data_IF_010282489751
#
_entry.id   IF_010282489751
#
_cell.length_a   1.000
_cell.length_b   1.000
_cell.length_c   1.000
_cell.angle_alpha   90.00
_cell.angle_beta   90.00
_cell.angle_gamma   90.00
#
_symmetry.space_group_name_H-M   'P 1'
#
loop_
_entity.id
_entity.type
_entity.pdbx_description
1 polymer ?
#
# COMPACT_ATOMS: atom_id res chain seq x y z
N UNK A 1 10.34 2.70 -14.33
CA UNK A 1 9.99 3.08 -13.02
C UNK A 1 10.85 3.21 -11.77
N UNK A 2 11.42 4.07 -11.28
CA UNK A 2 12.57 3.97 -10.07
C UNK A 2 12.09 4.18 -8.43
N UNK A 3 13.28 3.95 -7.57
CA UNK A 3 13.11 4.62 -6.23
C UNK A 3 13.87 6.32 -6.41
N UNK A 4 12.72 6.37 -5.17
CA UNK A 4 12.81 8.38 -5.65
C UNK A 4 13.78 8.66 -4.72
N UNK A 5 13.77 7.70 -3.27
CA UNK A 5 14.77 8.70 -2.41
C UNK A 5 14.58 7.45 -1.30
N UNK A 6 15.75 7.78 -0.33
CA UNK A 6 16.22 7.08 0.62
C UNK A 6 17.54 6.27 0.64
N UNK A 7 17.56 5.01 1.21
CA UNK A 7 19.18 3.97 0.69
C UNK A 7 19.09 3.59 -0.53
N UNK A 8 18.10 3.31 -1.37
CA UNK A 8 17.96 2.72 -2.43
C UNK A 8 17.75 3.85 -3.76
N UNK A 9 17.92 5.35 -3.43
CA UNK A 9 17.52 5.97 -4.40
C UNK A 9 18.11 5.93 -5.83
N UNK A 10 17.32 6.33 -6.83
CA UNK A 10 17.66 6.09 -8.33
C UNK A 10 17.85 4.86 -8.71
N UNK A 11 18.13 3.83 -8.17
CA UNK A 11 17.45 2.19 -8.57
C UNK A 11 16.47 2.09 -9.43
N UNK A 12 16.44 1.59 -10.69
CA UNK A 12 15.51 1.19 -11.73
C UNK A 12 14.74 -0.08 -11.37
N UNK A 13 13.81 0.03 -11.32
CA UNK A 13 12.85 -0.85 -10.82
C UNK A 13 12.81 -1.79 -12.31
N UNK A 14 12.69 -3.37 -12.15
CA UNK A 14 11.56 -3.77 -13.13
C UNK A 14 10.55 -3.68 -13.05
N UNK A 15 9.89 -3.28 -14.28
CA UNK A 15 8.03 -3.71 -14.68
C UNK A 15 7.31 -4.87 -15.01
N UNK A 16 6.19 -5.22 -15.12
CA UNK A 16 5.26 -6.35 -15.81
C UNK A 16 5.46 -6.06 -17.25
N UNK A 17 5.79 -6.09 -17.88
CA UNK A 17 5.49 -6.56 -19.56
C UNK A 17 4.07 -6.57 -19.44
N UNK A 18 3.47 -5.67 -20.44
CA UNK A 18 1.94 -6.00 -20.43
C UNK A 18 0.86 -5.95 -19.89
N UNK A 19 1.74 -5.99 -18.36
CA UNK A 19 0.29 -4.94 -17.50
C UNK A 19 0.15 -3.50 -17.51
N UNK A 20 -1.12 -2.52 -18.35
CA UNK A 20 -1.09 -1.46 -18.68
C UNK A 20 -1.33 -1.07 -17.48
N UNK A 21 -1.40 -1.62 -16.29
CA UNK A 21 -1.48 -0.72 -14.96
C UNK A 21 -1.25 0.45 -15.03
N UNK A 22 -1.71 1.66 -14.78
CA UNK A 22 -1.10 2.90 -15.74
C UNK A 22 -0.37 2.96 -14.31
N UNK A 23 0.78 3.34 -14.29
CA UNK A 23 1.77 3.54 -13.41
C UNK A 23 1.64 4.77 -12.41
N UNK A 24 1.56 4.99 -11.12
CA UNK A 24 1.32 5.88 -10.01
C UNK A 24 2.98 6.82 -10.48
N UNK A 25 2.51 7.64 -11.18
CA UNK A 25 3.72 8.39 -11.26
C UNK A 25 4.51 8.29 -11.06
N UNK A 26 6.14 8.79 -10.92
CA UNK A 26 6.80 9.26 -10.26
C UNK A 26 6.72 10.25 -8.89
N UNK A 27 5.86 11.44 -10.18
CA UNK A 27 5.43 12.58 -9.33
C UNK A 27 4.17 12.25 -8.48
N UNK A 28 3.55 11.44 -8.53
CA UNK A 28 2.44 11.41 -7.44
C UNK A 28 2.68 10.44 -6.31
N UNK A 29 3.43 9.28 -6.60
CA UNK A 29 4.43 8.44 -5.50
C UNK A 29 5.46 9.51 -4.34
N UNK A 30 6.28 10.13 -5.44
CA UNK A 30 7.08 11.09 -4.09
C UNK A 30 5.63 12.14 -3.75
N UNK A 31 5.02 12.41 -3.99
CA UNK A 31 3.74 13.40 -3.12
C UNK A 31 3.48 12.63 -2.19
N UNK A 32 2.63 11.59 -2.09
CA UNK A 32 2.92 10.35 -1.38
C UNK A 32 3.42 10.58 0.16
N UNK A 33 4.73 9.73 -0.80
CA UNK A 33 5.85 9.24 0.12
C UNK A 33 6.56 11.00 1.44
N UNK A 34 6.26 12.33 0.53
CA UNK A 34 6.26 13.16 1.37
C UNK A 34 5.43 13.88 2.10
N UNK A 35 4.04 13.28 2.31
CA UNK A 35 2.94 13.94 3.17
C UNK A 35 3.17 12.70 3.88
N UNK A 36 3.28 11.04 3.71
CA UNK A 36 4.02 10.33 4.99
C UNK A 36 5.60 10.31 5.42
N UNK A 37 6.20 11.18 4.85
CA UNK A 37 7.72 11.21 5.58
C UNK A 37 8.02 11.21 7.17
N UNK A 38 7.13 12.08 7.50
CA UNK A 38 7.61 11.85 9.40
C UNK A 38 7.22 10.35 9.71
N UNK A 39 6.08 9.38 9.45
CA UNK A 39 5.38 8.17 10.20
C UNK A 39 5.82 6.32 9.41
N UNK A 40 6.79 6.91 8.68
CA UNK A 40 7.50 6.09 7.78
C UNK A 40 8.69 5.15 8.45
N UNK A 41 9.13 5.96 9.11
CA UNK A 41 10.67 5.49 9.40
C UNK A 41 9.96 4.63 10.76
N UNK A 42 10.43 3.57 10.58
CA UNK A 42 10.69 1.99 11.57
C UNK A 42 8.87 1.63 11.74
N UNK A 43 8.42 1.81 10.49
CA UNK A 43 7.12 1.36 9.78
C UNK A 43 7.22 0.28 9.87
N UNK A 44 5.60 -0.46 9.77
CA UNK A 44 5.68 -1.82 9.25
C UNK A 44 4.47 -1.39 8.08
N UNK A 45 4.78 -1.33 7.04
CA UNK A 45 4.48 -1.27 5.60
C UNK A 45 3.75 -2.16 4.99
N UNK A 46 2.17 -2.26 4.67
CA UNK A 46 1.54 -3.43 3.85
C UNK A 46 0.89 -2.65 2.40
N UNK A 47 1.31 -3.05 1.66
CA UNK A 47 1.65 -3.01 0.48
C UNK A 47 0.55 -3.88 -0.62
N UNK A 48 -1.14 -3.48 -0.41
CA UNK A 48 -2.25 -4.69 -0.74
C UNK A 48 -2.28 -5.10 -2.00
N UNK A 49 -1.95 -4.31 -3.12
CA UNK A 49 -2.05 -4.41 -4.50
C UNK A 49 -0.34 -4.49 -5.05
N UNK A 50 0.20 -5.33 -4.78
CA UNK A 50 2.15 -4.37 -4.66
C UNK A 50 2.44 -4.30 -6.63
N UNK A 51 1.88 -5.11 -7.30
CA UNK A 51 1.95 -5.17 -8.68
C UNK A 51 3.44 -5.27 -8.81
N UNK A 52 4.43 -4.78 -8.70
CA UNK A 52 5.92 -4.55 -9.50
C UNK A 52 7.04 -4.30 -7.68
N UNK A 53 6.01 -3.94 -6.75
CA UNK A 53 6.31 -3.77 -5.22
C UNK A 53 6.94 -2.35 -5.21
N UNK A 54 6.76 -1.43 -6.19
CA UNK A 54 7.24 -0.29 -5.81
C UNK A 54 6.82 1.06 -4.66
N UNK A 55 5.80 0.47 -4.13
CA UNK A 55 5.39 1.62 -2.90
C UNK A 55 5.99 0.72 -2.11
N UNK A 56 5.83 -0.77 -1.42
CA UNK A 56 7.01 -1.10 -0.22
C UNK A 56 8.45 -1.09 -0.47
N UNK A 57 8.77 -1.15 -1.82
CA UNK A 57 10.26 -0.96 -2.09
C UNK A 57 10.73 0.70 -1.66
N UNK A 58 9.52 1.71 -2.16
CA UNK A 58 10.01 2.89 -1.37
C UNK A 58 9.91 3.37 -0.17
N UNK A 59 8.83 2.67 0.75
CA UNK A 59 8.68 2.51 2.11
C UNK A 59 10.00 2.11 2.85
N UNK A 60 10.72 1.00 2.49
CA UNK A 60 11.50 0.26 2.48
C UNK A 60 12.96 1.25 2.65
N UNK A 61 13.24 1.60 1.58
CA UNK A 61 13.98 2.78 0.75
C UNK A 61 14.43 4.08 1.81
N UNK A 62 13.13 4.34 1.90
CA UNK A 62 12.71 5.90 3.51
C UNK A 62 13.06 5.56 4.82
N UNK A 63 12.97 3.95 5.43
CA UNK A 63 13.21 3.88 6.67
C UNK A 63 12.11 2.96 7.14
N UNK A 64 11.32 2.21 6.45
CA UNK A 64 10.57 1.50 7.11
C UNK A 64 11.25 0.19 7.87
N UNK A 65 10.55 -0.07 8.87
CA UNK A 65 11.18 -1.44 9.17
C UNK A 65 10.70 -2.71 8.23
N UNK A 66 10.00 -2.84 7.96
CA UNK A 66 9.36 -4.63 7.48
C UNK A 66 8.02 -4.08 6.46
N UNK A 67 8.22 -4.33 5.04
CA UNK A 67 7.11 -4.61 4.20
C UNK A 67 6.48 -5.81 3.88
N UNK A 68 5.43 -6.03 3.78
CA UNK A 68 4.53 -7.07 2.99
C UNK A 68 3.75 -6.64 2.31
N UNK A 69 4.24 -7.36 0.90
CA UNK A 69 3.63 -7.29 -0.45
C UNK A 69 2.80 -8.70 -0.53
N UNK A 70 1.45 -7.88 -0.82
CA UNK A 70 0.13 -8.73 -1.57
C UNK A 70 -0.22 -8.83 -2.66
N UNK A 71 0.52 -9.78 -3.55
CA UNK A 71 0.10 -9.65 -5.06
C UNK A 71 -0.67 -10.88 -5.59
N UNK A 72 -1.88 -11.31 -6.54
CA UNK A 72 -2.10 -12.43 -6.61
C UNK A 72 -1.59 -12.69 -8.31
N UNK A 73 -0.99 -12.08 -9.29
CA UNK A 73 -0.34 -12.43 -10.35
C UNK A 73 1.00 -13.19 -9.83
N UNK A 74 1.15 -13.87 -10.27
CA UNK A 74 2.11 -14.70 -10.40
C UNK A 74 4.05 -13.86 -10.67
N UNK A 75 3.34 -13.92 -12.34
CA UNK A 75 4.63 -12.78 -12.85
C UNK A 75 5.09 -11.78 -12.04
N UNK A 76 3.98 -11.34 -11.23
CA UNK A 76 4.27 -9.85 -10.89
C UNK A 76 4.82 -10.16 -9.11
N UNK A 77 4.50 -11.33 -8.49
CA UNK A 77 5.26 -11.68 -7.62
C UNK A 77 7.05 -11.87 -7.49
N UNK A 78 7.60 -12.54 -9.06
CA UNK A 78 8.76 -13.12 -9.69
C UNK A 78 9.00 -11.85 -9.81
N UNK A 79 8.53 -10.43 -10.18
CA UNK A 79 9.02 -9.12 -10.30
C UNK A 79 9.46 -8.39 -9.16
N UNK A 80 8.54 -8.47 -8.09
CA UNK A 80 8.33 -7.88 -6.89
C UNK A 80 9.77 -8.85 -6.19
N UNK A 81 10.11 -10.39 -6.15
CA UNK A 81 11.22 -10.73 -5.81
C UNK A 81 12.54 -10.32 -6.24
N UNK A 82 12.75 -9.99 -7.69
CA UNK A 82 13.63 -9.97 -8.45
C UNK A 82 13.83 -8.77 -7.84
N UNK A 83 12.81 -7.37 -8.13
CA UNK A 83 13.43 -6.12 -7.38
C UNK A 83 13.65 -5.82 -5.69
N UNK A 84 13.10 -6.77 -4.83
CA UNK A 84 13.70 -7.09 -3.59
C UNK A 84 15.46 -7.82 -3.52
N UNK A 85 15.51 -8.52 -4.49
CA UNK A 85 17.01 -9.57 -4.47
C UNK A 85 17.97 -8.02 -4.87
N UNK A 86 17.60 -7.12 -5.93
CA UNK A 86 18.30 -6.39 -6.79
C UNK A 86 18.72 -5.05 -5.57
N UNK A 87 17.42 -4.83 -4.94
CA UNK A 87 17.83 -3.73 -3.89
C UNK A 87 18.42 -4.39 -2.53
N UNK A 88 18.44 -5.78 -2.40
CA UNK A 88 19.29 -5.53 -1.11
C UNK A 88 18.33 -5.48 0.26
N UNK A 89 16.91 -6.13 -0.17
CA UNK A 89 15.51 -5.45 1.09
C UNK A 89 14.78 -6.64 1.00
N UNK A 90 15.67 -8.04 0.89
CA UNK A 90 14.73 -9.55 1.33
C UNK A 90 14.01 -9.40 2.51
N UNK A 91 15.47 -9.42 3.50
CA UNK A 91 15.44 -9.91 5.03
C UNK A 91 14.31 -8.48 5.82
N UNK A 92 14.45 -7.94 5.01
CA UNK A 92 13.12 -6.51 5.58
C UNK A 92 11.56 -6.72 4.77
N UNK A 93 11.56 -7.76 4.28
CA UNK A 93 10.17 -7.85 3.10
C UNK A 93 9.73 -9.31 3.53
N UNK A 94 8.34 -9.59 4.02
CA UNK A 94 7.34 -10.26 3.05
C UNK A 94 6.57 -10.61 1.86
N UNK A 95 6.84 -11.24 0.71
CA UNK A 95 5.65 -11.32 -0.50
C UNK A 95 5.01 -12.22 -0.13
N UNK A 96 3.81 -12.13 -0.34
CA UNK A 96 2.40 -12.99 0.29
C UNK A 96 1.43 -13.37 -1.52
N UNK A 97 1.73 -14.35 -2.39
CA UNK A 97 1.00 -14.75 -3.41
C UNK A 97 -0.24 -15.48 -2.95
N UNK A 98 -1.13 -14.36 -3.44
CA UNK A 98 -2.81 -14.31 -3.03
C UNK A 98 -3.65 -13.34 -3.16
N UNK A 99 -4.90 -13.96 -3.41
CA UNK A 99 -5.98 -12.78 -3.29
C UNK A 99 -5.76 -12.28 -2.51
N UNK A 100 -6.37 -10.56 -2.31
CA UNK A 100 -6.42 -9.68 -0.95
C UNK A 100 -7.08 -10.56 0.37
N UNK A 101 -8.32 -10.74 -0.11
CA UNK A 101 -8.99 -12.11 1.23
C UNK A 101 -8.25 -12.53 2.46
N UNK A 102 -7.55 -13.84 1.70
CA UNK A 102 -7.29 -14.88 1.67
C UNK A 102 -5.66 -14.33 2.61
N UNK A 103 -5.44 -13.73 2.22
CA UNK A 103 -3.80 -12.66 2.35
C UNK A 103 -4.60 -12.02 3.87
N UNK A 104 -5.22 -10.59 3.88
CA UNK A 104 -5.78 -9.98 4.78
C UNK A 104 -5.85 -11.04 5.75
N UNK A 105 -6.93 -11.95 5.71
CA UNK A 105 -7.02 -13.18 6.99
C UNK A 105 -5.76 -14.15 7.45
N UNK A 106 -4.75 -14.10 6.73
CA UNK A 106 -3.56 -14.65 6.73
C UNK A 106 -2.95 -13.82 7.81
N UNK A 107 -2.94 -13.11 7.61
CA UNK A 107 -2.07 -12.04 8.19
C UNK A 107 -3.00 -11.37 9.87
N UNK A 108 -4.08 -12.07 10.09
CA UNK A 108 -4.57 -11.89 11.80
C UNK A 108 -3.63 -11.97 12.85
N UNK A 109 -3.19 -10.71 13.73
CA UNK A 109 -1.75 -11.04 14.87
C UNK A 109 -0.82 -10.04 14.44
N UNK A 110 -1.13 -9.61 13.16
CA UNK A 110 0.28 -8.76 12.59
C UNK A 110 -0.68 -7.35 12.77
N UNK A 111 0.48 -6.55 12.68
CA UNK A 111 0.01 -4.92 13.05
C UNK A 111 1.16 -3.88 12.42
N UNK A 112 0.09 -2.79 11.34
CA UNK A 112 0.87 -2.28 10.31
C UNK A 112 0.10 -0.46 10.80
N UNK A 113 1.44 -0.07 10.94
CA UNK A 113 1.49 1.23 10.72
C UNK A 113 0.70 2.37 9.68
N UNK A 114 1.33 1.69 8.78
CA UNK A 114 0.46 1.97 6.66
C UNK A 114 0.23 1.13 6.40
N UNK A 115 -1.10 0.85 5.43
CA UNK A 115 -1.39 0.27 5.11
C UNK A 115 -1.92 0.74 3.51
N UNK A 116 -1.11 0.69 2.53
CA UNK A 116 -1.13 1.22 1.08
C UNK A 116 -2.13 0.13 0.34
N UNK A 117 -3.50 0.58 -0.14
CA UNK A 117 -3.98 -0.04 -1.27
C UNK A 117 -4.47 0.49 -2.16
N UNK A 118 -4.00 0.09 -3.61
CA UNK A 118 -4.39 0.33 -4.94
C UNK A 118 -5.42 -0.86 -5.76
N UNK A 119 -7.00 -0.68 -5.32
CA UNK A 119 -7.55 -1.60 -5.82
C UNK A 119 -7.91 -1.32 -7.20
N UNK A 120 -7.94 -2.47 -8.20
CA UNK A 120 -8.26 -2.55 -9.65
C UNK A 120 -9.64 -1.45 -9.83
N UNK A 121 -9.33 -0.57 -9.87
CA UNK A 121 -10.64 0.47 -10.58
C UNK A 121 -11.51 0.11 -11.26
N UNK A 122 -13.09 0.61 -10.43
CA UNK A 122 -14.27 -0.48 -10.78
C UNK A 122 -14.57 -1.92 -10.13
N UNK A 123 -13.65 -2.11 -9.39
CA UNK A 123 -14.23 -3.21 -8.61
C UNK A 123 -14.85 -3.46 -7.21
N UNK A 124 -14.67 -1.95 -7.12
CA UNK A 124 -15.77 -2.25 -5.77
C UNK A 124 -15.30 -2.69 -4.48
N UNK A 125 -13.72 -2.90 -4.22
CA UNK A 125 -13.37 -3.72 -2.99
C UNK A 125 -13.08 -2.65 -1.88
N UNK A 126 -13.04 -1.68 -1.89
CA UNK A 126 -12.87 -0.60 -1.25
C UNK A 126 -13.33 -0.67 0.26
N UNK A 127 -14.84 -1.00 0.31
CA UNK A 127 -15.70 -1.38 1.67
C UNK A 127 -15.04 -3.14 1.77
N UNK A 128 -14.97 -3.99 1.43
CA UNK A 128 -14.57 -5.09 1.51
C UNK A 128 -13.06 -5.14 2.11
N UNK A 129 -11.98 -4.44 1.76
CA UNK A 129 -10.74 -4.19 2.22
C UNK A 129 -11.16 -3.79 3.72
N UNK A 130 -11.44 -2.47 3.67
CA UNK A 130 -11.84 -2.06 5.26
C UNK A 130 -12.69 -2.58 6.14
N UNK A 131 -13.41 -3.43 6.03
CA UNK A 131 -14.31 -4.14 6.55
C UNK A 131 -13.02 -5.74 7.29
N UNK A 132 -12.39 -6.16 6.56
CA UNK A 132 -11.61 -7.05 6.30
C UNK A 132 -10.33 -6.73 7.13
N UNK A 133 -9.73 -5.23 7.07
CA UNK A 133 -8.58 -4.53 7.92
C UNK A 133 -9.07 -4.73 9.64
N UNK A 134 -10.21 -4.02 9.72
CA UNK A 134 -10.78 -4.51 10.94
C UNK A 134 -11.40 -5.35 11.67
N UNK A 135 -11.87 -6.23 10.96
CA UNK A 135 -12.33 -7.51 11.83
C UNK A 135 -11.35 -8.69 11.86
N UNK A 136 -9.49 -8.49 11.23
CA UNK A 136 -8.50 -9.15 11.44
C UNK A 136 -7.67 -8.06 12.74
N UNK A 137 -8.13 -7.00 12.66
CA UNK A 137 -7.43 -6.14 13.37
C UNK A 137 -5.79 -5.61 13.29
N UNK A 138 -5.59 -5.16 11.98
CA UNK A 138 -4.64 -5.03 11.40
C UNK A 138 -3.77 -3.64 11.41
N UNK A 139 -4.36 -2.36 11.90
CA UNK A 139 -4.20 -1.44 11.87
C UNK A 139 -3.61 -1.21 13.44
N UNK A 140 -2.06 -0.89 13.51
CA UNK A 140 -1.83 0.19 14.50
C UNK A 140 -2.51 1.11 15.32
N UNK A 141 -2.46 1.45 16.62
CA UNK A 141 -3.09 2.07 17.70
C UNK A 141 -3.21 3.59 16.46
N UNK A 142 -1.96 3.76 16.32
CA UNK A 142 -1.75 5.69 15.31
C UNK A 142 -1.57 5.41 14.11
N UNK A 143 -1.76 4.32 13.42
CA UNK A 143 -1.58 3.69 12.36
C UNK A 143 -2.42 4.58 10.94
N UNK A 144 -2.53 4.31 9.87
CA UNK A 144 -3.76 4.49 8.78
C UNK A 144 -3.62 4.07 7.44
N UNK A 145 -4.86 4.17 6.98
CA UNK A 145 -4.91 3.43 5.38
C UNK A 145 -5.15 4.20 4.51
N UNK A 146 -4.19 4.21 3.29
CA UNK A 146 -4.36 5.21 2.38
C UNK A 146 -4.87 4.13 1.21
N UNK A 147 -5.95 4.48 0.72
CA UNK A 147 -7.07 3.84 -0.47
C UNK A 147 -6.42 4.78 -1.79
N UNK A 148 -5.89 4.36 -2.40
CA UNK A 148 -6.00 4.98 -4.08
C UNK A 148 -7.19 4.41 -4.88
N UNK A 149 -7.73 5.95 -5.73
CA UNK A 149 -9.10 5.33 -5.88
C UNK A 149 -9.76 6.43 -7.02
N UNK A 150 -10.75 6.04 -7.86
CA UNK A 150 -11.22 6.63 -9.10
C UNK A 150 -11.54 8.08 -8.15
N UNK A 151 -11.60 9.57 -8.95
CA UNK A 151 -12.17 10.60 -8.44
C UNK A 151 -13.66 10.08 -7.58
N UNK A 152 -14.28 9.52 -8.70
CA UNK A 152 -15.99 8.87 -8.39
C UNK A 152 -16.84 8.04 -7.45
N UNK A 153 -15.19 7.33 -7.09
CA UNK A 153 -15.22 6.73 -6.10
C UNK A 153 -16.40 7.02 -4.27
N UNK A 154 -17.19 6.27 -4.22
CA UNK A 154 -18.11 6.88 -3.36
C UNK A 154 -17.44 6.34 -1.69
N UNK A 155 -17.27 6.99 -0.94
CA UNK A 155 -16.50 6.55 0.54
C UNK A 155 -17.77 6.68 1.62
N UNK A 156 -19.22 7.46 1.68
CA UNK A 156 -19.87 7.43 2.11
C UNK A 156 -19.77 6.71 3.32
N UNK A 157 -19.79 5.44 3.16
CA UNK A 157 -19.77 3.88 4.25
C UNK A 157 -18.91 3.76 5.43
N UNK A 158 -17.66 4.47 5.13
CA UNK A 158 -16.46 4.97 5.40
C UNK A 158 -16.94 4.86 7.46
N UNK A 159 -17.34 5.81 7.42
CA UNK A 159 -17.97 6.13 9.02
C UNK A 159 -19.08 4.74 9.35
N UNK A 160 -19.69 4.07 8.79
CA UNK A 160 -20.47 2.60 9.19
C UNK A 160 -19.36 1.59 9.86
N UNK A 161 -18.26 1.59 9.20
CA UNK A 161 -16.89 0.70 9.25
C UNK A 161 -16.31 0.97 10.58
N UNK A 162 -16.46 2.63 11.14
CA UNK A 162 -16.03 2.52 12.31
C UNK A 162 -14.39 3.42 11.71
N UNK A 163 -14.66 3.97 10.69
CA UNK A 163 -13.18 4.84 10.33
C UNK A 163 -13.97 6.21 10.18
N UNK A 164 -12.61 7.34 10.02
CA UNK A 164 -12.99 8.90 9.83
C UNK A 164 -11.53 8.54 8.23
N UNK A 165 -12.10 9.72 7.74
CA UNK A 165 -11.48 10.08 6.50
C UNK A 165 -10.32 11.29 7.38
N UNK A 166 -9.15 11.53 7.43
CA UNK A 166 -8.40 12.50 7.88
C UNK A 166 -7.41 13.61 6.79
N UNK A 167 -7.40 12.99 5.82
CA UNK A 167 -7.10 13.40 5.08
C UNK A 167 -7.41 12.57 3.29
N UNK A 168 -8.12 13.40 2.48
CA UNK A 168 -8.23 13.18 1.04
C UNK A 168 -6.70 14.39 -0.34
N UNK A 169 -7.02 13.30 -0.55
CA UNK A 169 -5.16 14.13 -1.77
C UNK A 169 -6.10 13.72 -3.40
N UNK A 170 -6.69 14.70 -3.78
CA UNK A 170 -6.79 14.55 -5.55
C UNK A 170 -5.30 15.13 -6.12
N UNK A 171 -5.68 14.64 -7.13
CA UNK A 171 -5.26 14.29 -8.29
C UNK A 171 -5.84 14.55 -9.53
N UNK A 172 -5.22 14.47 -11.10
CA UNK A 172 -6.41 14.99 -12.05
C UNK A 172 -6.91 13.90 -12.41
N UNK A 173 -6.37 12.45 -11.96
CA UNK A 173 -7.71 11.23 -12.51
C UNK A 173 -7.70 10.35 -11.42
N UNK A 174 -7.51 9.85 -10.06
CA UNK A 174 -7.48 9.74 -9.50
C UNK A 174 -7.49 10.28 -7.99
N UNK A 175 -7.58 9.94 -6.67
CA UNK A 175 -7.53 10.01 -5.12
C UNK A 175 -6.77 9.38 -4.32
N UNK A 176 -5.93 9.79 -3.54
CA UNK A 176 -5.46 9.24 -2.07
C UNK A 176 -6.71 9.60 -1.01
N UNK A 177 -7.45 8.75 -0.53
CA UNK A 177 -7.89 8.66 0.68
C UNK A 177 -7.32 8.17 1.95
N UNK A 178 -6.96 8.82 3.12
CA UNK A 178 -6.28 8.65 3.95
C UNK A 178 -7.24 8.41 5.31
N UNK A 179 -7.20 7.25 6.29
CA UNK A 179 -8.14 6.84 6.83
C UNK A 179 -7.71 6.12 8.65
N UNK A 180 -8.29 6.47 9.39
CA UNK A 180 -8.17 5.91 10.51
C UNK A 180 -9.12 5.39 11.72
N UNK A 181 -9.26 4.12 12.62
CA UNK A 181 -10.01 3.90 13.03
C UNK A 181 -10.58 5.19 13.81
N UNK A 182 -11.65 5.33 13.86
CA UNK A 182 -12.51 6.29 15.21
C UNK A 182 -12.08 6.05 16.66
N UNK A 183 -11.74 7.16 16.87
CA UNK A 183 -11.45 7.15 18.29
C UNK A 183 -12.90 7.34 19.03
N UNK A 184 -12.84 6.28 19.97
CA UNK A 184 -14.60 5.95 20.89
C UNK A 184 -14.12 7.23 21.93
N UNK A 185 -15.35 8.16 21.78
CA UNK A 185 -15.58 8.99 22.59
C UNK A 185 -15.61 8.64 24.26
#
# INVERSE_FOLDING_TARGET
MRVIAGSKRRLNLKTIKGLETRPTTDRIKETLFNMISTDIYDANFLDLFAGSGQMGIEALSRGARFAWFIENNREAVKVINENLDFTDLQSQSKVIQGDFKSALNSLKGESFHIIFADPPYKAGYEREILDLIARNELLAEDGYIIIEADLKTDFNFISELGYDIIKEKLYKTNKHIFLRVKENE
#
